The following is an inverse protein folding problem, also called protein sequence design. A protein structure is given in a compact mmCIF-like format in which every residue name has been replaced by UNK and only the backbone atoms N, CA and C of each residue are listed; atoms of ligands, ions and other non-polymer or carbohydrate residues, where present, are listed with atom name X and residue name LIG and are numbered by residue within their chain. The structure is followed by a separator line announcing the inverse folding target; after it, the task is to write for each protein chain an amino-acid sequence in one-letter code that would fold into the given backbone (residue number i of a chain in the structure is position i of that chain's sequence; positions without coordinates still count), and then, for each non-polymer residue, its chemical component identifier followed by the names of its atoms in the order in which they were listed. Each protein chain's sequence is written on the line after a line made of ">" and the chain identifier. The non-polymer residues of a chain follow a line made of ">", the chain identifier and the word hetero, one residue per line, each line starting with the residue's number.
data_IF_857822397585
#
_entry.id   IF_857822397585
#
_cell.length_a   1.000
_cell.length_b   1.000
_cell.length_c   1.000
_cell.angle_alpha   90.00
_cell.angle_beta   90.00
_cell.angle_gamma   90.00
#
_symmetry.space_group_name_H-M   'P 1'
#
loop_
_entity.id
_entity.type
_entity.pdbx_description
1 polymer ?
#
# COMPACT_ATOMS: atom_id res chain seq x y z
N UNK A 1 20.91 -14.86 3.48
CA UNK A 1 20.67 -13.60 2.46
C UNK A 1 19.22 -12.77 3.20
N UNK A 2 19.45 -11.62 3.54
CA UNK A 2 18.67 -10.61 3.61
C UNK A 2 18.26 -10.35 2.63
N UNK A 3 16.94 -10.62 2.37
CA UNK A 3 16.22 -10.52 0.76
C UNK A 3 15.62 -9.01 1.39
N UNK A 4 16.22 -8.11 0.87
CA UNK A 4 16.16 -6.58 0.99
C UNK A 4 14.31 -6.65 0.53
N UNK A 5 13.06 -6.10 1.25
CA UNK A 5 12.03 -5.88 0.92
C UNK A 5 11.82 -4.74 -0.28
N UNK A 6 11.48 -4.84 -1.46
CA UNK A 6 11.30 -3.75 -2.31
C UNK A 6 9.98 -2.66 -2.11
N UNK A 7 10.88 -1.44 -2.33
CA UNK A 7 10.59 -0.04 -1.91
C UNK A 7 8.65 0.38 -2.19
N UNK A 8 7.68 0.28 -1.28
CA UNK A 8 6.20 1.09 -1.66
C UNK A 8 5.93 2.27 -1.44
N UNK A 9 5.54 2.98 -1.85
CA UNK A 9 5.03 4.36 -1.43
C UNK A 9 3.56 4.29 -1.24
N UNK A 10 3.37 4.86 0.11
CA UNK A 10 1.97 4.80 0.60
C UNK A 10 1.65 6.41 0.54
N UNK A 11 0.93 7.20 0.04
CA UNK A 11 0.14 8.48 0.34
C UNK A 11 -1.26 8.26 0.47
N UNK A 12 -1.56 9.70 0.99
CA UNK A 12 -2.83 9.46 2.24
C UNK A 12 -3.25 10.72 3.25
N UNK A 13 -4.21 11.41 3.21
CA UNK A 13 -4.67 11.82 3.78
C UNK A 13 -6.17 11.43 4.50
N UNK A 14 -6.90 12.55 5.51
CA UNK A 14 -8.10 12.36 6.21
C UNK A 14 -8.03 10.79 6.51
N UNK A 15 -7.58 9.72 6.58
CA UNK A 15 -7.48 8.68 6.91
C UNK A 15 -7.65 8.19 8.40
N UNK A 16 -7.84 7.36 8.91
CA UNK A 16 -7.91 7.50 10.44
C UNK A 16 -7.01 6.49 10.65
N UNK A 17 -6.32 7.19 12.45
CA UNK A 17 -4.56 6.28 12.62
C UNK A 17 -5.28 4.61 12.38
N UNK A 18 -6.21 4.31 12.99
CA UNK A 18 -6.12 2.83 12.96
C UNK A 18 -6.66 2.33 11.56
N UNK A 19 -7.27 2.80 10.81
CA UNK A 19 -7.26 2.23 9.28
C UNK A 19 -5.99 1.96 8.60
N UNK A 20 -4.45 3.31 8.82
CA UNK A 20 -3.54 3.58 8.80
C UNK A 20 -2.88 2.28 8.97
N UNK A 21 -2.82 2.11 10.33
CA UNK A 21 -2.64 0.75 11.40
C UNK A 21 -2.18 -0.35 10.51
N UNK A 22 -3.98 -0.81 10.21
CA UNK A 22 -4.41 -1.87 9.81
C UNK A 22 -3.24 -1.88 7.61
N UNK A 23 -3.40 -0.81 7.30
CA UNK A 23 -2.80 -1.09 6.07
C UNK A 23 -1.53 -1.15 5.98
N UNK A 24 -1.14 -0.83 6.53
CA UNK A 24 0.66 -0.27 7.12
C UNK A 24 1.56 -1.56 7.19
N UNK A 25 0.35 -2.48 8.38
CA UNK A 25 1.14 -4.11 8.74
C UNK A 25 0.33 -5.07 8.15
N UNK A 26 -0.20 -4.84 6.73
CA UNK A 26 -0.19 -5.52 5.57
C UNK A 26 0.78 -5.33 4.75
N UNK A 27 0.70 -4.08 4.25
CA UNK A 27 2.08 -3.99 3.25
C UNK A 27 3.59 -3.70 3.63
N UNK A 28 3.94 -3.22 5.45
CA UNK A 28 5.10 -3.72 5.23
C UNK A 28 5.66 -5.07 5.73
N UNK A 29 4.47 -5.64 5.80
CA UNK A 29 5.09 -7.44 5.64
C UNK A 29 5.68 -7.93 4.94
N UNK A 30 6.01 -7.29 3.60
CA UNK A 30 6.17 -7.61 2.34
C UNK A 30 7.03 -6.38 1.75
N UNK A 31 6.48 -5.44 2.03
CA UNK A 31 7.58 -4.38 1.43
C UNK A 31 8.66 -2.93 2.15
N UNK A 32 9.19 -2.51 1.79
CA UNK A 32 9.88 -1.49 2.67
C UNK A 32 8.78 -0.21 2.59
N UNK A 33 7.49 -0.35 2.95
CA UNK A 33 6.96 0.97 3.12
C UNK A 33 7.35 2.52 3.13
N UNK A 34 7.03 3.56 2.32
CA UNK A 34 7.57 4.35 2.43
C UNK A 34 6.52 5.22 2.66
N UNK A 35 6.32 5.96 3.80
CA UNK A 35 5.02 6.65 4.18
C UNK A 35 5.20 8.67 3.49
N UNK A 36 4.16 8.83 3.01
CA UNK A 36 4.15 10.48 2.60
C UNK A 36 2.62 10.99 3.12
N UNK A 37 3.17 11.63 3.97
CA UNK A 37 1.64 12.51 5.10
C UNK A 37 1.81 14.46 4.27
N UNK A 38 2.61 14.60 3.53
CA UNK A 38 2.20 15.63 3.04
C UNK A 38 1.39 15.96 1.51
N UNK A 39 0.59 15.15 1.36
CA UNK A 39 -0.11 15.29 -0.02
C UNK A 39 -0.91 16.52 0.26
N UNK A 40 -1.00 17.24 -0.78
CA UNK A 40 -2.39 18.11 -1.05
C UNK A 40 -3.19 17.18 -0.92
N UNK A 41 -4.22 17.89 -0.23
CA UNK A 41 -5.53 17.57 -0.37
C UNK A 41 -6.16 17.71 -2.01
N UNK A 42 -6.63 16.75 -2.42
CA UNK A 42 -7.42 17.01 -3.55
C UNK A 42 -8.89 17.30 -3.20
N UNK A 43 -9.61 18.40 -3.47
CA UNK A 43 -10.29 19.58 -2.66
C UNK A 43 -11.86 18.75 -3.32
N UNK A 44 -11.72 17.50 -3.87
CA UNK A 44 -12.91 16.47 -3.90
C UNK A 44 -13.43 15.68 -3.35
N UNK A 45 -12.18 14.93 -2.68
CA UNK A 45 -12.37 13.91 -1.38
C UNK A 45 -11.64 14.56 -0.10
N UNK A 46 -12.66 13.63 0.70
CA UNK A 46 -12.45 13.93 2.24
C UNK A 46 -11.25 13.31 3.16
N UNK A 47 -10.84 12.28 2.48
CA UNK A 47 -10.37 11.30 2.64
C UNK A 47 -9.54 10.78 1.71
N UNK A 48 -8.31 10.10 1.33
CA UNK A 48 -7.38 9.53 0.53
C UNK A 48 -6.37 8.73 0.73
N UNK A 49 -6.52 7.52 0.33
CA UNK A 49 -5.10 6.56 -0.02
C UNK A 49 -4.79 6.05 -1.02
N UNK A 50 -3.49 6.54 -1.92
CA UNK A 50 -2.48 5.99 -2.74
C UNK A 50 -1.33 5.12 -2.51
N UNK A 51 -1.34 3.97 -3.07
CA UNK A 51 -0.32 2.47 -2.94
C UNK A 51 0.31 2.72 -4.21
N UNK A 52 1.36 3.18 -4.28
CA UNK A 52 1.90 2.91 -5.44
C UNK A 52 2.90 1.90 -5.23
N UNK A 53 2.95 0.65 -6.22
CA UNK A 53 3.62 -0.49 -5.96
C UNK A 53 4.81 -0.58 -6.90
N UNK A 54 5.88 -1.16 -6.37
CA UNK A 54 7.23 -1.23 -7.55
C UNK A 54 7.42 -1.91 -8.60
N UNK A 55 6.06 -2.45 -8.73
CA UNK A 55 6.11 -3.68 -9.67
C UNK A 55 4.41 -3.04 -10.69
N UNK A 56 5.23 -3.67 -11.87
CA UNK A 56 4.49 -3.20 -12.94
C UNK A 56 2.68 -4.34 -12.69
N UNK A 57 1.81 -4.27 -12.89
CA UNK A 57 0.69 -4.62 -12.71
C UNK A 57 0.28 -5.72 -13.77
N UNK A 58 1.03 -7.03 -13.65
CA UNK A 58 1.07 -8.37 -14.52
C UNK A 58 1.28 -9.49 -14.07
N UNK A 59 1.49 -10.55 -14.80
CA UNK A 59 1.60 -11.72 -14.08
C UNK A 59 2.88 -12.24 -13.19
N UNK A 60 3.56 -11.73 -13.32
CA UNK A 60 5.01 -11.95 -12.37
C UNK A 60 4.71 -11.11 -11.21
N UNK A 61 4.04 -9.69 -10.96
CA UNK A 61 2.99 -9.50 -9.80
C UNK A 61 2.63 -10.56 -8.97
N UNK A 62 1.38 -11.26 -10.12
CA UNK A 62 0.93 -12.16 -9.31
C UNK A 62 1.53 -13.22 -8.78
N UNK A 63 2.10 -13.71 -9.88
CA UNK A 63 2.87 -14.41 -8.99
C UNK A 63 4.05 -14.37 -7.78
N UNK A 64 4.71 -13.25 -7.87
CA UNK A 64 4.66 -13.02 -6.40
C UNK A 64 4.07 -12.48 -5.63
N UNK A 65 3.23 -11.51 -5.49
CA UNK A 65 2.31 -11.49 -4.51
C UNK A 65 1.44 -12.27 -3.55
N UNK A 66 0.59 -13.09 -4.95
CA UNK A 66 0.08 -14.23 -4.57
C UNK A 66 -1.59 -13.22 -4.94
N UNK A 67 -2.73 -14.39 -5.61
CA UNK A 67 -3.32 -14.02 -5.60
C UNK A 67 -4.39 -14.10 -4.34
N UNK A 68 -4.55 -14.99 -3.75
CA UNK A 68 -5.01 -15.17 -2.39
C UNK A 68 -4.83 -14.09 -1.66
N UNK A 69 -3.58 -13.56 -1.21
CA UNK A 69 -3.39 -12.46 -0.81
C UNK A 69 -3.55 -10.62 -1.14
N UNK A 70 -3.32 -10.84 -2.63
CA UNK A 70 -4.10 -9.53 -3.31
C UNK A 70 -5.92 -9.33 -3.59
N UNK A 71 -6.61 -10.56 -3.20
CA UNK A 71 -7.97 -10.43 -2.95
C UNK A 71 -7.96 -9.88 -1.26
N UNK A 72 -7.27 -10.61 -0.67
CA UNK A 72 -7.13 -10.11 1.11
C UNK A 72 -6.93 -8.58 1.18
N UNK A 73 -6.56 -7.69 0.10
CA UNK A 73 -5.77 -6.51 0.51
C UNK A 73 -6.81 -5.95 -0.39
N UNK A 74 -8.07 -6.28 -1.46
CA UNK A 74 -8.73 -5.25 -1.89
C UNK A 74 -10.05 -5.52 -0.87
N UNK A 75 -10.17 -6.51 0.31
CA UNK A 75 -11.21 -6.67 0.95
C UNK A 75 -11.16 -5.47 2.12
N UNK A 76 -10.05 -5.24 2.37
CA UNK A 76 -9.54 -3.98 3.03
C UNK A 76 -9.58 -2.57 3.07
N UNK A 77 -9.31 -2.45 1.67
CA UNK A 77 -9.23 -1.13 0.80
C UNK A 77 -10.51 -1.12 0.01
#
# INVERSE_FOLDING_TARGET
>A
MSTSKLPLSLRFYGVSPWELEVIYSLLNSLFAVKEHQDVEQEEEYTTMIEIIFPLAFNDAFFKWFGDSRWDKTKGIL
#
